data_IF_913957547950
#
_entry.id   IF_913957547950
#
_cell.length_a   1.000
_cell.length_b   1.000
_cell.length_c   1.000
_cell.angle_alpha   90.00
_cell.angle_beta   90.00
_cell.angle_gamma   90.00
#
_symmetry.space_group_name_H-M   'P 1'
#
loop_
_entity.id
_entity.type
_entity.pdbx_description
1 polymer ?
#
# COMPACT_ATOMS: atom_id res chain seq x y z
N UNK A 1 -37.17 -9.74 26.56
CA UNK A 1 -35.76 -9.55 26.45
C UNK A 1 -35.05 -9.85 25.14
N UNK A 2 -35.57 -8.45 24.18
CA UNK A 2 -35.15 -8.54 22.92
C UNK A 2 -33.66 -8.65 23.27
N UNK A 3 -32.76 -9.38 22.84
CA UNK A 3 -31.26 -8.94 22.40
C UNK A 3 -31.46 -8.83 21.17
N UNK A 4 -30.77 -7.32 20.23
CA UNK A 4 -30.46 -6.56 19.40
C UNK A 4 -29.45 -7.63 18.74
N UNK A 5 -29.52 -7.63 17.43
CA UNK A 5 -28.74 -8.57 16.76
C UNK A 5 -27.29 -7.72 16.25
N UNK A 6 -26.47 -7.09 16.75
CA UNK A 6 -25.49 -6.66 16.47
C UNK A 6 -24.50 -7.21 17.55
N UNK A 7 -24.48 -7.86 18.31
CA UNK A 7 -23.67 -8.56 18.99
C UNK A 7 -22.68 -9.98 18.59
N UNK A 8 -22.65 -9.45 16.90
CA UNK A 8 -21.27 -10.11 16.25
C UNK A 8 -20.75 -9.35 15.27
N UNK A 9 -19.65 -9.15 15.81
CA UNK A 9 -18.45 -9.61 15.07
C UNK A 9 -17.19 -8.87 16.47
N UNK A 10 -16.59 -9.43 17.29
CA UNK A 10 -15.89 -9.16 18.18
C UNK A 10 -14.33 -9.61 17.57
N UNK A 11 -13.51 -9.01 17.44
CA UNK A 11 -11.92 -9.67 16.61
C UNK A 11 -12.23 -9.45 15.26
N UNK A 12 -12.13 -8.17 14.55
CA UNK A 12 -11.30 -7.51 13.55
C UNK A 12 -11.05 -6.09 13.98
N UNK A 13 -9.75 -5.76 13.80
CA UNK A 13 -9.22 -4.79 13.63
C UNK A 13 -10.56 -3.39 13.45
N UNK A 14 -10.97 -2.47 14.11
CA UNK A 14 -11.87 -1.45 13.61
C UNK A 14 -11.40 -0.76 12.37
N UNK A 15 -11.55 -1.18 11.15
CA UNK A 15 -11.27 -0.22 9.86
C UNK A 15 -11.64 0.65 9.73
N UNK A 16 -12.56 1.29 10.60
CA UNK A 16 -12.97 2.43 10.44
C UNK A 16 -12.56 3.30 10.32
N UNK A 17 -11.36 3.56 11.33
CA UNK A 17 -10.35 4.42 11.85
C UNK A 17 -9.82 5.13 10.51
N UNK A 18 -9.35 4.23 9.39
CA UNK A 18 -8.36 4.99 8.30
C UNK A 18 -9.28 5.12 7.28
N UNK A 19 -10.28 5.14 7.26
CA UNK A 19 -11.79 5.32 6.08
C UNK A 19 -11.58 6.58 5.80
N UNK A 20 -10.87 7.65 5.86
CA UNK A 20 -10.72 9.11 5.12
C UNK A 20 -10.08 8.95 4.04
N UNK A 21 -8.77 8.52 3.95
CA UNK A 21 -8.35 8.23 2.68
C UNK A 21 -8.31 7.45 1.63
N UNK A 22 -7.70 7.49 0.71
CA UNK A 22 -8.21 6.91 -0.86
C UNK A 22 -7.84 5.27 -0.40
N UNK A 23 -8.66 4.64 -0.88
CA UNK A 23 -8.06 2.90 -0.59
C UNK A 23 -7.73 2.48 -2.15
N UNK A 24 -6.42 1.76 -2.12
CA UNK A 24 -6.02 1.08 -3.29
C UNK A 24 -5.06 0.13 -2.72
N UNK A 25 -5.13 -0.94 -3.74
CA UNK A 25 -4.84 -2.45 -3.68
C UNK A 25 -3.60 -2.10 -4.47
N UNK A 26 -2.02 -3.02 -4.03
CA UNK A 26 -1.26 -3.38 -4.89
C UNK A 26 -1.23 -4.46 -5.88
N UNK A 27 -1.13 -4.34 -7.11
CA UNK A 27 -1.06 -5.28 -8.24
C UNK A 27 -0.09 -5.90 -8.00
N UNK A 28 0.13 -7.46 -8.89
CA UNK A 28 1.35 -8.29 -9.13
C UNK A 28 2.83 -6.92 -9.42
N UNK A 29 2.67 -6.29 -10.08
CA UNK A 29 3.50 -5.91 -10.95
C UNK A 29 3.53 -3.81 -10.46
N UNK A 30 2.86 -4.16 -9.14
CA UNK A 30 3.73 -2.99 -8.22
C UNK A 30 2.23 -1.69 -8.78
N UNK A 31 1.31 -1.70 -9.59
CA UNK A 31 0.24 -1.01 -10.04
C UNK A 31 -0.47 -1.39 -9.13
N UNK A 32 -0.54 0.17 -8.82
CA UNK A 32 -2.02 1.11 -8.00
C UNK A 32 -3.60 0.55 -8.65
N UNK A 33 -4.14 0.15 -7.73
CA UNK A 33 -5.43 -0.60 -8.01
C UNK A 33 -6.84 0.29 -7.18
N UNK A 34 -7.55 1.17 -7.80
CA UNK A 34 -8.75 1.72 -6.75
C UNK A 34 -9.48 0.83 -6.45
N UNK A 35 -9.46 1.30 -5.00
CA UNK A 35 -10.46 0.13 -4.37
C UNK A 35 -11.64 1.10 -4.06
N UNK A 36 -11.60 2.71 -3.42
CA UNK A 36 -12.68 3.59 -2.98
C UNK A 36 -12.04 4.73 -2.76
N UNK A 37 -12.42 5.36 -2.12
CA UNK A 37 -12.88 6.73 -1.42
C UNK A 37 -13.20 7.80 -3.48
N UNK A 38 -14.04 7.44 -4.30
CA UNK A 38 -14.03 8.06 -5.04
C UNK A 38 -14.50 9.74 -5.58
N UNK A 39 -15.11 9.80 -4.23
CA UNK A 39 -15.41 11.71 -3.81
C UNK A 39 -14.02 12.32 -3.48
N UNK A 40 -13.13 11.79 -2.48
CA UNK A 40 -12.07 12.37 -2.51
C UNK A 40 -11.15 12.45 -3.46
N UNK A 41 -11.19 11.29 -4.71
CA UNK A 41 -9.89 11.53 -5.64
C UNK A 41 -10.35 12.07 -6.67
N UNK A 42 -11.70 12.68 -6.62
CA UNK A 42 -12.64 13.90 -7.86
C UNK A 42 -12.20 15.11 -7.05
N UNK A 43 -12.44 15.28 -6.32
CA UNK A 43 -11.75 16.71 -5.40
C UNK A 43 -10.33 16.96 -5.76
N UNK A 44 -9.79 15.86 -5.22
CA UNK A 44 -8.35 16.47 -5.82
C UNK A 44 -7.80 16.50 -6.61
N UNK A 45 -8.62 15.72 -7.56
CA UNK A 45 -8.09 16.20 -9.39
C UNK A 45 -9.37 17.56 -9.64
N UNK A 46 -10.10 17.87 -9.37
CA UNK A 46 -10.86 19.33 -9.65
C UNK A 46 -10.04 20.34 -9.07
N UNK A 47 -9.21 20.10 -7.93
CA UNK A 47 -8.63 21.24 -6.88
C UNK A 47 -6.79 21.50 -7.61
N UNK A 48 -6.51 20.07 -8.74
CA UNK A 48 -4.98 20.15 -9.08
C UNK A 48 -4.48 19.95 -7.76
N UNK A 49 -4.58 19.00 -7.51
CA UNK A 49 -4.19 18.64 -6.21
C UNK A 49 -2.65 17.23 -6.57
N UNK A 50 -1.38 17.91 -6.94
CA UNK A 50 -0.56 16.77 -7.34
C UNK A 50 -0.51 15.24 -6.26
N UNK A 51 -1.07 15.36 -4.99
CA UNK A 51 -0.21 14.29 -4.21
C UNK A 51 -1.72 13.83 -2.75
N UNK A 52 -2.02 13.06 -2.58
CA UNK A 52 -2.75 13.06 -2.18
C UNK A 52 -2.46 11.39 -0.90
N UNK A 53 -2.63 11.40 0.13
CA UNK A 53 -2.64 10.27 1.13
C UNK A 53 -3.58 9.12 0.57
N UNK A 54 -2.89 7.45 0.50
CA UNK A 54 -3.81 6.56 0.08
C UNK A 54 -3.66 5.77 1.11
N UNK A 55 -4.28 5.00 1.45
CA UNK A 55 -4.11 3.40 1.96
C UNK A 55 -3.84 2.30 1.02
N UNK A 56 -3.35 1.51 1.78
CA UNK A 56 -3.10 0.19 0.81
C UNK A 56 -3.51 -0.74 1.85
N UNK A 57 -4.98 -1.08 1.42
CA UNK A 57 -5.77 -2.39 1.89
C UNK A 57 -5.06 -3.94 1.45
N UNK A 58 -4.59 -4.27 0.35
CA UNK A 58 -3.93 -5.42 0.01
C UNK A 58 -2.62 -5.17 -0.97
N UNK A 59 -1.71 -6.06 -0.70
CA UNK A 59 -0.54 -6.14 -1.47
C UNK A 59 -1.26 -7.83 -2.25
N UNK A 60 -0.84 -7.96 -3.50
CA UNK A 60 -0.83 -8.93 -4.63
C UNK A 60 0.47 -9.91 -3.76
N UNK A 61 0.63 -11.65 -4.06
CA UNK A 61 1.10 -12.16 -3.29
C UNK A 61 2.93 -12.01 -3.74
N UNK A 62 2.69 -11.71 -5.27
CA UNK A 62 4.08 -11.72 -6.32
C UNK A 62 5.01 -10.39 -5.79
N UNK A 63 3.74 -9.61 -5.18
CA UNK A 63 4.64 -8.00 -5.41
C UNK A 63 4.99 -7.95 -3.66
N UNK A 64 4.38 -8.73 -2.87
CA UNK A 64 4.95 -8.81 -1.39
C UNK A 64 6.06 -9.71 -1.36
N UNK A 65 6.66 -10.75 -2.37
CA UNK A 65 7.77 -11.33 -3.04
C UNK A 65 8.70 -10.29 -3.41
N UNK A 66 8.30 -9.40 -3.94
CA UNK A 66 9.41 -7.99 -4.66
C UNK A 66 10.06 -7.21 -3.21
N UNK A 67 8.98 -7.06 -2.47
CA UNK A 67 9.30 -6.41 -1.27
C UNK A 67 10.16 -6.47 -0.06
N UNK A 68 10.07 -8.22 -0.12
CA UNK A 68 10.58 -9.19 0.91
C UNK A 68 12.30 -9.43 0.45
N UNK A 69 12.70 -9.49 -0.79
CA UNK A 69 13.69 -9.18 -1.58
C UNK A 69 14.65 -8.18 -1.34
N UNK A 70 13.62 -6.84 -1.56
CA UNK A 70 14.44 -5.72 -1.81
C UNK A 70 14.84 -5.55 0.63
N UNK A 71 13.30 -6.20 1.34
CA UNK A 71 14.43 -6.08 2.81
C UNK A 71 15.26 -6.76 3.35
N UNK A 72 15.87 -8.02 2.32
CA UNK A 72 16.42 -8.86 2.64
C UNK A 72 17.68 -8.33 2.23
N UNK A 73 17.81 -8.06 0.82
CA UNK A 73 18.85 -7.45 0.08
C UNK A 73 20.00 -6.45 0.74
N UNK A 74 21.28 -6.77 1.17
CA UNK A 74 22.19 -5.56 1.58
C UNK A 74 22.68 -4.59 0.60
N UNK A 75 22.05 -4.77 -0.57
CA UNK A 75 22.21 -3.51 -1.49
C UNK A 75 22.28 -3.83 -2.67
N UNK A 76 21.66 -2.79 -3.65
CA UNK A 76 20.95 -2.94 -4.63
C UNK A 76 21.22 -4.00 -5.55
N UNK A 77 22.81 -4.39 -5.76
CA UNK A 77 22.96 -5.18 -6.60
C UNK A 77 23.13 -6.66 -6.61
N UNK A 78 22.48 -7.22 -5.76
CA UNK A 78 21.90 -8.42 -5.12
C UNK A 78 20.24 -8.52 -5.40
N UNK A 79 19.96 -7.78 -6.08
CA UNK A 79 18.80 -7.95 -6.53
C UNK A 79 18.47 -8.84 -8.07
N UNK A 80 17.68 -9.48 -7.99
CA UNK A 80 17.28 -9.67 -9.36
C UNK A 80 16.67 -8.41 -10.40
N UNK A 81 16.63 -8.50 -11.54
CA UNK A 81 16.49 -7.58 -12.41
C UNK A 81 14.91 -6.60 -12.36
N UNK A 82 14.00 -7.99 -11.86
CA UNK A 82 12.43 -7.50 -11.98
C UNK A 82 12.69 -6.71 -10.54
N UNK A 83 13.37 -6.88 -9.57
CA UNK A 83 13.05 -6.00 -8.13
C UNK A 83 14.08 -5.20 -8.10
N UNK A 84 15.22 -5.04 -8.87
CA UNK A 84 15.60 -3.49 -8.81
C UNK A 84 14.67 -2.83 -9.34
N UNK A 85 14.45 -3.32 -10.78
CA UNK A 85 13.33 -2.16 -11.60
C UNK A 85 12.30 -1.47 -10.83
N UNK A 86 11.80 -1.68 -9.29
CA UNK A 86 10.61 -1.41 -8.51
C UNK A 86 11.46 -0.68 -7.48
N UNK A 87 13.12 -0.32 -7.39
CA UNK A 87 13.69 0.06 -6.44
C UNK A 87 12.59 1.88 -6.30
N UNK A 88 12.39 2.45 -7.11
CA UNK A 88 11.76 3.67 -7.06
C UNK A 88 10.06 3.32 -6.60
N UNK A 89 9.40 2.52 -6.72
CA UNK A 89 8.17 2.13 -6.54
C UNK A 89 7.78 2.65 -4.91
N UNK A 90 6.31 4.06 -4.83
CA UNK A 90 6.45 4.65 -3.60
C UNK A 90 6.27 3.47 -1.86
N UNK A 91 5.44 2.10 -2.29
CA UNK A 91 5.26 1.39 -1.69
C UNK A 91 6.47 0.60 -1.23
N UNK A 92 7.91 0.23 -1.54
CA UNK A 92 9.20 0.44 -1.96
C UNK A 92 10.15 1.33 -0.87
N UNK A 93 9.90 2.36 -0.64
CA UNK A 93 10.59 3.13 -0.17
C UNK A 93 10.95 3.22 1.23
N UNK A 94 10.17 2.80 1.99
CA UNK A 94 10.53 2.25 3.59
C UNK A 94 11.67 1.40 4.04
N UNK A 95 11.68 0.83 2.84
CA UNK A 95 12.46 -0.56 2.85
C UNK A 95 13.71 -0.81 1.93
N UNK A 96 14.07 0.23 1.22
CA UNK A 96 15.46 0.47 0.18
C UNK A 96 16.29 0.34 1.25
N UNK A 97 17.66 -0.43 0.83
CA UNK A 97 18.58 -0.45 1.63
C UNK A 97 19.39 0.95 1.65
N UNK A 98 19.72 1.49 2.71
CA UNK A 98 20.58 2.90 2.70
C UNK A 98 22.01 2.46 2.11
N UNK A 99 21.61 3.36 0.72
CA UNK A 99 23.16 3.66 0.29
C UNK A 99 23.72 4.55 0.37
N UNK A 100 24.41 3.45 1.95
CA UNK A 100 25.70 4.53 2.77
C UNK A 100 26.74 4.89 1.84
N UNK A 101 26.63 6.24 1.05
CA UNK A 101 27.83 6.77 0.83
C UNK A 101 29.20 6.69 1.71
N UNK A 102 29.97 6.15 1.50
CA UNK A 102 31.15 5.92 2.40
C UNK A 102 32.10 6.96 1.71
#
# INVERSE_FOLDING_TARGET
>A
MNGDPKSAIKNGGDITEHLDNIMVDIGRDGQFLFVDGKHRLSIAKILDIDKIPANILVRHKEWQTVREEVAQASSADELNDRTYNYLQHPDIADIVPNTGHQ
#
